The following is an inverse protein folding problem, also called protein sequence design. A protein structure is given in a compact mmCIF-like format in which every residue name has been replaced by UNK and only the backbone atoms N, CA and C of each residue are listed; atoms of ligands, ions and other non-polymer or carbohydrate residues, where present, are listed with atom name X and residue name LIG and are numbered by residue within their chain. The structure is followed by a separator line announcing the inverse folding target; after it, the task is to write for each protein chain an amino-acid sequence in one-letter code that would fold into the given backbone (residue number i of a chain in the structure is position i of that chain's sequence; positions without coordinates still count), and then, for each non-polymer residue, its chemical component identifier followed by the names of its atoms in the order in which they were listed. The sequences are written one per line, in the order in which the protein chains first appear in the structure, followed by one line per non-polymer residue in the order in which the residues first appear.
data_IF_101625995176
#
_entry.id   IF_101625995176
#
_cell.length_a   1.000
_cell.length_b   1.000
_cell.length_c   1.000
_cell.angle_alpha   90.00
_cell.angle_beta   90.00
_cell.angle_gamma   90.00
#
_symmetry.space_group_name_H-M   'P 1'
#
loop_
_entity.id
_entity.type
_entity.pdbx_description
1 polymer ?
#
# COMPACT_ATOMS: atom_id res chain seq x y z
N UNK A 1 -6.21 -5.03 -16.77
CA UNK A 1 -7.22 -4.35 -16.11
C UNK A 1 -6.87 -2.62 -15.94
N UNK A 2 -8.33 -2.19 -15.78
CA UNK A 2 -8.44 -0.81 -15.78
C UNK A 2 -7.74 0.01 -14.40
N UNK A 3 -7.53 0.77 -13.93
CA UNK A 3 -7.16 1.12 -13.05
C UNK A 3 -8.30 1.61 -11.77
N UNK A 4 -8.97 1.72 -11.88
CA UNK A 4 -10.78 2.05 -11.96
C UNK A 4 -11.20 0.65 -10.93
N UNK A 5 -11.20 -0.40 -11.83
CA UNK A 5 -11.01 -1.76 -11.63
C UNK A 5 -10.51 -2.63 -10.49
N UNK A 6 -8.97 -2.07 -10.63
CA UNK A 6 -8.05 -2.52 -9.81
C UNK A 6 -8.67 -1.51 -8.35
N UNK A 7 -8.38 -0.36 -8.23
CA UNK A 7 -9.05 0.52 -6.91
C UNK A 7 -10.17 0.00 -6.55
N UNK A 8 -11.51 -0.73 -7.07
CA UNK A 8 -12.34 -1.05 -6.32
C UNK A 8 -12.24 -2.63 -6.01
N UNK A 9 -11.38 -3.29 -6.50
CA UNK A 9 -10.88 -4.19 -5.41
C UNK A 9 -10.04 -3.96 -4.36
N UNK A 10 -8.92 -2.95 -4.40
CA UNK A 10 -8.23 -2.61 -3.39
C UNK A 10 -8.76 -2.02 -1.83
N UNK A 11 -9.84 -1.45 -2.65
CA UNK A 11 -10.85 -0.41 -1.41
C UNK A 11 -12.05 -1.50 -0.99
N UNK A 12 -12.41 -2.59 -1.21
CA UNK A 12 -13.18 -3.62 -1.35
C UNK A 12 -12.59 -4.93 0.22
N UNK A 13 -10.99 -4.73 -0.26
CA UNK A 13 -10.19 -5.66 0.28
C UNK A 13 -10.03 -4.94 1.78
N UNK A 14 -9.09 -3.78 1.43
CA UNK A 14 -9.23 -3.12 2.80
C UNK A 14 -10.42 -3.04 3.31
N UNK A 15 -11.78 -2.99 3.22
CA UNK A 15 -12.69 -2.52 3.90
C UNK A 15 -13.51 -3.97 4.75
N UNK A 16 -12.98 -5.07 3.90
CA UNK A 16 -12.87 -5.91 4.65
C UNK A 16 -11.74 -6.62 5.66
N UNK A 17 -10.72 -6.19 5.78
CA UNK A 17 -9.93 -6.28 6.58
C UNK A 17 -10.06 -5.10 8.47
N UNK A 18 -10.91 -4.12 7.37
CA UNK A 18 -11.00 -3.12 8.87
C UNK A 18 -12.03 -3.84 9.28
N UNK A 19 -13.13 -4.56 8.68
CA UNK A 19 -14.64 -4.54 9.32
C UNK A 19 -13.57 -5.65 10.09
N UNK A 20 -13.26 -6.74 9.94
CA UNK A 20 -12.74 -7.86 10.54
C UNK A 20 -11.52 -7.66 12.18
N UNK A 21 -10.53 -7.05 11.34
CA UNK A 21 -9.54 -6.19 12.51
C UNK A 21 -10.12 -5.48 13.10
N UNK A 22 -11.16 -4.67 13.46
CA UNK A 22 -11.27 -3.08 13.81
C UNK A 22 -10.55 -2.79 14.88
N UNK A 23 -9.15 -1.71 15.02
CA UNK A 23 -8.73 -1.25 15.99
C UNK A 23 -7.15 -2.01 15.98
N UNK A 24 -7.14 -2.95 15.69
CA UNK A 24 -5.83 -3.72 15.15
C UNK A 24 -4.92 -2.72 14.61
N UNK A 25 -3.60 -2.84 14.96
CA UNK A 25 -2.33 -2.76 13.60
C UNK A 25 -1.81 -3.74 12.89
N UNK A 26 -1.98 -3.96 11.49
CA UNK A 26 -1.77 -4.98 11.05
C UNK A 26 -0.61 -4.54 9.65
N UNK A 27 0.36 -5.83 9.33
CA UNK A 27 0.93 -5.80 8.39
C UNK A 27 0.13 -6.47 7.27
N UNK A 28 -0.10 -5.66 6.05
CA UNK A 28 -0.30 -6.45 5.23
C UNK A 28 0.65 -6.57 3.72
N UNK A 29 0.99 -7.81 3.85
CA UNK A 29 2.29 -8.17 2.84
C UNK A 29 0.98 -7.89 1.23
N UNK A 30 1.65 -7.35 0.47
CA UNK A 30 1.28 -7.27 -1.13
C UNK A 30 2.47 -6.93 -2.22
N UNK A 31 1.79 -6.70 -3.42
CA UNK A 31 2.69 -6.03 -4.30
C UNK A 31 3.20 -4.80 -4.06
N UNK A 32 4.31 -4.38 -4.65
CA UNK A 32 4.59 -2.87 -5.05
C UNK A 32 3.50 -1.96 -5.96
N UNK A 33 2.98 -2.70 -6.61
CA UNK A 33 1.72 -2.61 -7.62
C UNK A 33 0.63 -1.93 -7.20
N UNK A 34 0.48 -2.51 -6.22
CA UNK A 34 -1.01 -2.33 -5.16
C UNK A 34 -0.49 -0.68 -4.53
N UNK A 35 0.71 -0.82 -3.56
CA UNK A 35 1.04 0.54 -3.14
C UNK A 35 0.88 1.62 -4.25
N UNK A 36 1.64 1.19 -5.25
CA UNK A 36 1.53 1.98 -5.98
C UNK A 36 0.26 2.60 -6.62
N UNK A 37 -1.01 2.09 -6.76
CA UNK A 37 -2.03 2.42 -7.10
C UNK A 37 -3.10 3.51 -5.84
N UNK A 38 -2.50 2.81 -4.81
CA UNK A 38 -2.81 3.64 -3.60
C UNK A 38 -2.18 5.15 -3.84
N UNK A 39 -0.82 5.10 -3.65
CA UNK A 39 0.06 6.39 -3.64
C UNK A 39 -0.78 7.31 -4.77
N UNK A 40 -1.03 6.83 -6.09
CA UNK A 40 -1.47 7.22 -7.60
C UNK A 40 -3.05 7.98 -7.23
N UNK A 41 -3.72 7.24 -6.38
CA UNK A 41 -5.18 7.26 -6.38
C UNK A 41 -4.97 8.77 -5.21
N UNK A 42 -4.37 8.66 -4.33
CA UNK A 42 -3.44 9.96 -3.55
C UNK A 42 -3.04 11.18 -3.82
N UNK A 43 -3.05 10.73 -5.58
CA UNK A 43 -2.37 11.83 -6.41
C UNK A 43 -1.09 11.84 -5.88
N UNK A 44 -0.25 11.08 -5.00
CA UNK A 44 1.22 10.99 -4.85
C UNK A 44 2.29 10.93 -5.92
N UNK A 45 3.38 11.15 -5.93
CA UNK A 45 4.46 10.99 -7.53
C UNK A 45 4.80 9.73 -7.51
N UNK A 46 4.67 9.01 -9.01
CA UNK A 46 5.35 7.58 -9.02
C UNK A 46 6.66 7.35 -8.40
N UNK A 47 7.17 6.60 -7.62
CA UNK A 47 8.43 6.25 -6.89
C UNK A 47 8.48 4.94 -7.27
N UNK A 48 9.25 4.07 -7.29
CA UNK A 48 9.53 2.84 -7.07
C UNK A 48 9.79 2.27 -5.90
N UNK A 49 8.83 1.31 -5.81
CA UNK A 49 9.05 0.80 -4.05
C UNK A 49 9.72 -0.37 -3.90
N UNK A 50 11.08 -0.15 -2.98
CA UNK A 50 11.85 -1.69 -2.68
C UNK A 50 11.67 -2.83 -1.88
N UNK A 51 11.57 -4.03 -2.36
CA UNK A 51 11.39 -5.19 -1.74
C UNK A 51 10.79 -5.60 -0.50
N UNK A 52 11.49 -4.94 0.23
CA UNK A 52 10.69 -4.51 1.98
C UNK A 52 10.29 -2.88 2.20
N UNK A 53 10.08 -2.68 1.03
CA UNK A 53 9.48 -1.28 1.59
C UNK A 53 7.73 -1.22 1.35
N UNK A 54 7.64 -0.37 2.43
CA UNK A 54 6.03 -0.20 3.00
C UNK A 54 5.24 0.99 3.08
N UNK A 55 3.93 1.07 2.82
CA UNK A 55 3.59 2.52 3.18
C UNK A 55 2.37 2.25 4.48
N UNK A 56 2.79 2.70 5.26
CA UNK A 56 1.82 3.14 6.44
C UNK A 56 0.20 3.99 5.63
N UNK A 57 -0.35 3.05 6.38
CA UNK A 57 -2.32 3.50 5.51
C UNK A 57 -2.87 3.82 7.36
N UNK A 58 -3.90 4.59 7.14
CA UNK A 58 -4.72 4.80 8.25
C UNK A 58 -6.26 4.53 7.82
N UNK A 59 -6.92 3.87 7.74
CA UNK A 59 -8.06 3.48 7.32
C UNK A 59 -9.52 4.23 8.68
N UNK A 60 -10.17 5.48 7.77
CA UNK A 60 -11.17 5.85 8.83
C UNK A 60 -12.38 5.39 8.14
N UNK A 61 -12.62 4.21 7.83
CA UNK A 61 -14.09 3.54 7.77
C UNK A 61 -14.24 4.09 6.16
N UNK A 62 -14.73 5.03 5.52
CA UNK A 62 -15.04 5.72 4.55
C UNK A 62 -13.90 6.26 3.74
N UNK A 63 -12.58 6.47 4.45
CA UNK A 63 -11.66 7.00 3.71
C UNK A 63 -9.95 6.03 4.08
N UNK A 64 -9.11 6.33 3.24
CA UNK A 64 -7.87 5.96 3.43
C UNK A 64 -7.10 6.63 3.36
N UNK A 65 -6.44 7.56 4.58
CA UNK A 65 -5.37 8.15 4.63
C UNK A 65 -4.12 7.67 4.25
N UNK A 66 -3.54 8.33 3.81
CA UNK A 66 -1.72 7.44 3.40
C UNK A 66 -0.83 8.29 4.27
N UNK A 67 0.02 7.56 4.92
CA UNK A 67 1.30 8.05 5.99
C UNK A 67 2.52 7.79 5.28
N UNK A 68 3.71 7.92 5.59
CA UNK A 68 5.26 8.03 5.53
C UNK A 68 5.29 6.52 4.82
N UNK A 69 6.27 6.01 3.81
CA UNK A 69 7.25 5.12 3.34
C UNK A 69 8.18 4.34 4.09
N UNK A 70 8.20 3.57 4.52
CA UNK A 70 8.35 2.85 6.08
C UNK A 70 9.55 2.03 4.69
N UNK A 71 10.61 1.64 5.48
CA UNK A 71 11.33 0.29 4.75
C UNK A 71 11.76 -0.70 6.10
N UNK A 72 11.36 -2.21 5.56
CA UNK A 72 10.94 -2.63 7.05
C UNK A 72 12.47 -3.65 7.30
N UNK A 73 13.43 -3.21 6.51
CA UNK A 73 14.98 -3.80 6.40
C UNK A 73 16.10 -2.59 6.98
N UNK A 74 17.21 -3.10 7.37
CA UNK A 74 18.25 -2.33 7.25
C UNK A 74 18.39 -1.96 5.97
N UNK A 75 19.08 -0.63 5.86
CA UNK A 75 19.83 0.26 4.37
C UNK A 75 20.53 -0.72 3.89
N UNK A 76 21.64 -1.67 4.17
CA UNK A 76 22.39 -2.44 3.31
C UNK A 76 21.66 -3.73 2.42
N UNK A 77 20.63 -4.27 3.34
CA UNK A 77 19.86 -5.14 2.68
C UNK A 77 18.76 -4.63 1.96
N UNK A 78 18.58 -3.33 1.27
CA UNK A 78 17.54 -2.34 0.84
C UNK A 78 18.09 -3.01 -0.52
N UNK A 79 16.86 -3.66 -1.04
CA UNK A 79 16.45 -4.26 -2.70
C UNK A 79 15.79 -3.41 -3.64
N UNK A 80 15.87 -2.82 -4.61
CA UNK A 80 14.79 -1.78 -5.57
C UNK A 80 15.20 -2.85 -6.66
N UNK A 81 14.04 -3.56 -6.93
CA UNK A 81 13.98 -4.31 -8.28
C UNK A 81 14.53 -3.79 -9.50
N UNK A 82 15.11 -3.98 -10.51
CA UNK A 82 15.41 -3.25 -11.77
C UNK A 82 14.89 -3.65 -13.04
N UNK A 83 13.56 -4.51 -13.09
CA UNK A 83 13.19 -5.38 -13.67
C UNK A 83 11.53 -5.26 -13.77
N UNK A 84 10.87 -5.01 -15.41
CA UNK A 84 10.55 -5.56 -15.83
C UNK A 84 10.29 -4.42 -17.35
#
# INVERSE_FOLDING_TARGET
EGHDELMERIKGALARIEAEYRGAQLLVLTHGGVIGALERDAGLPWERMPNLGARALMHHGNRIEIGERLVLVDDDELTIPSQI
#
